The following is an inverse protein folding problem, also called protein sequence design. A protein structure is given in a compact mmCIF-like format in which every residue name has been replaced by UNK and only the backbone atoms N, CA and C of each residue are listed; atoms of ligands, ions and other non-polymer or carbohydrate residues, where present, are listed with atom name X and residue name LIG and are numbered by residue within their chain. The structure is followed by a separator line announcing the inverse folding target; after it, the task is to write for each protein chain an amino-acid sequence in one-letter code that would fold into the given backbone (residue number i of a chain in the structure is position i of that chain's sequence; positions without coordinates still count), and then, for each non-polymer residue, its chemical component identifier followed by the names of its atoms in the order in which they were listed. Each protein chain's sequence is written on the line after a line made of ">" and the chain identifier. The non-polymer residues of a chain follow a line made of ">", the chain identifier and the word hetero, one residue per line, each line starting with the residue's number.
data_IF_924562418060
#
_entry.id   IF_924562418060
#
_cell.length_a   1.000
_cell.length_b   1.000
_cell.length_c   1.000
_cell.angle_alpha   90.00
_cell.angle_beta   90.00
_cell.angle_gamma   90.00
#
_symmetry.space_group_name_H-M   'P 1'
#
loop_
_entity.id
_entity.type
_entity.pdbx_description
1 polymer ?
#
# COMPACT_ATOMS: atom_id res chain seq x y z
N UNK A 1 -52.30 28.51 -6.71
CA UNK A 1 -51.14 28.25 -4.97
C UNK A 1 -49.65 27.84 -4.89
N UNK A 2 -48.74 28.24 -5.36
CA UNK A 2 -47.58 29.28 -4.56
C UNK A 2 -47.07 28.32 -3.62
N UNK A 3 -46.26 27.77 -4.06
CA UNK A 3 -45.47 27.10 -2.77
C UNK A 3 -44.19 28.12 -3.15
N UNK A 4 -43.56 28.52 -1.80
CA UNK A 4 -42.87 29.50 -1.61
C UNK A 4 -41.37 28.97 -1.77
N UNK A 5 -40.26 29.75 -2.72
CA UNK A 5 -38.68 29.55 -2.55
C UNK A 5 -38.23 30.66 -1.55
N UNK A 6 -37.32 30.58 -0.53
CA UNK A 6 -36.68 31.34 0.09
C UNK A 6 -34.97 31.33 -0.06
N UNK A 7 -34.60 32.31 -0.86
CA UNK A 7 -32.99 32.21 -1.16
C UNK A 7 -32.46 32.91 0.22
N UNK A 8 -30.94 32.56 0.94
CA UNK A 8 -30.48 33.74 1.56
C UNK A 8 -29.15 33.69 1.30
N UNK A 9 -29.25 34.83 0.76
CA UNK A 9 -27.69 36.00 1.06
C UNK A 9 -26.74 35.38 1.46
N UNK A 10 -25.65 35.88 0.51
CA UNK A 10 -24.30 35.90 0.66
C UNK A 10 -24.04 37.89 1.43
N UNK A 11 -22.76 37.19 1.89
CA UNK A 11 -22.31 38.33 2.10
C UNK A 11 -20.27 38.60 3.18
N UNK A 12 -19.75 38.16 2.92
CA UNK A 12 -18.34 39.30 3.38
C UNK A 12 -17.26 38.87 4.19
N UNK A 13 -16.23 37.85 4.49
CA UNK A 13 -15.42 38.22 4.69
C UNK A 13 -14.35 39.08 6.09
N UNK A 14 -13.56 37.99 6.63
CA UNK A 14 -12.10 38.71 7.04
C UNK A 14 -11.64 38.02 8.46
N UNK A 15 -10.50 37.52 8.73
CA UNK A 15 -9.51 37.18 9.47
C UNK A 15 -9.75 37.04 10.63
N UNK A 16 -8.29 36.73 11.00
CA UNK A 16 -7.63 35.63 12.72
C UNK A 16 -7.26 36.48 13.91
N UNK A 17 -8.02 35.17 14.91
CA UNK A 17 -7.56 35.80 16.00
C UNK A 17 -6.85 35.16 16.34
N UNK A 18 -5.30 35.08 17.25
CA UNK A 18 -4.85 34.11 18.44
C UNK A 18 -5.40 34.42 19.53
N UNK A 19 -4.42 33.40 20.16
CA UNK A 19 -4.55 33.65 21.82
C UNK A 19 -3.94 31.93 22.33
N UNK A 20 -2.33 32.17 22.50
CA UNK A 20 -1.89 32.51 24.00
C UNK A 20 -1.78 31.31 24.72
N UNK A 21 -0.78 31.12 25.64
CA UNK A 21 -0.37 30.85 26.62
C UNK A 21 1.21 30.45 26.97
N UNK A 22 1.92 30.95 26.91
CA UNK A 22 2.67 31.93 28.06
C UNK A 22 3.39 30.89 29.24
N UNK A 23 4.56 31.29 30.04
CA UNK A 23 5.37 30.89 31.19
C UNK A 23 6.67 30.67 30.85
N UNK A 24 7.43 32.02 30.97
CA UNK A 24 7.88 32.50 31.69
C UNK A 24 9.47 31.94 32.09
N UNK A 25 10.60 32.76 31.94
CA UNK A 25 11.95 33.01 32.20
C UNK A 25 12.30 32.44 33.96
N UNK A 26 13.57 31.72 33.69
CA UNK A 26 14.43 32.30 34.58
C UNK A 26 15.70 30.97 34.03
N UNK A 27 17.08 32.16 33.80
CA UNK A 27 18.38 32.60 34.56
C UNK A 27 18.59 31.46 35.42
N UNK A 28 20.15 30.85 34.80
CA UNK A 28 21.35 30.56 35.45
C UNK A 28 22.62 30.84 34.27
N UNK A 29 23.40 31.35 34.93
CA UNK A 29 24.94 31.90 34.49
C UNK A 29 25.53 31.05 35.19
N UNK A 30 26.77 30.58 34.18
CA UNK A 30 28.08 29.95 34.59
C UNK A 30 28.57 29.64 33.55
N UNK A 31 29.82 30.34 33.33
CA UNK A 31 31.21 30.36 33.23
C UNK A 31 31.91 29.03 32.70
N UNK A 32 32.59 29.18 31.26
CA UNK A 32 33.93 28.60 31.32
C UNK A 32 34.74 29.06 30.00
N UNK A 33 35.53 29.97 30.83
CA UNK A 33 36.59 30.83 30.16
C UNK A 33 37.61 30.04 29.02
N UNK A 34 38.51 30.05 28.41
CA UNK A 34 39.09 30.96 27.63
C UNK A 34 40.49 29.76 26.95
N UNK A 35 41.28 29.75 26.33
CA UNK A 35 41.90 30.99 25.20
C UNK A 35 42.35 30.32 23.79
N UNK A 36 42.99 30.85 23.01
CA UNK A 36 43.70 31.87 22.94
C UNK A 36 44.00 32.48 21.57
N UNK A 37 44.06 33.55 21.41
CA UNK A 37 45.33 34.46 20.50
C UNK A 37 45.27 34.17 19.14
N UNK A 38 45.16 35.34 18.23
CA UNK A 38 46.03 36.63 18.04
C UNK A 38 45.31 37.72 17.16
N UNK A 39 45.25 39.06 17.36
CA UNK A 39 44.86 40.03 16.68
C UNK A 39 46.37 40.48 16.30
N UNK A 40 45.88 41.37 14.62
CA UNK A 40 45.94 42.55 14.39
C UNK A 40 45.46 43.46 13.71
N UNK A 41 44.72 44.34 14.19
CA UNK A 41 44.70 45.69 13.48
C UNK A 41 44.07 46.19 11.74
N UNK A 42 42.68 46.67 12.30
CA UNK A 42 42.19 48.03 11.64
C UNK A 42 42.67 48.31 10.64
N UNK A 43 42.18 48.40 9.81
CA UNK A 43 42.32 49.50 8.78
C UNK A 43 40.65 50.37 8.45
N UNK A 44 39.97 51.42 8.67
CA UNK A 44 38.83 51.65 8.55
C UNK A 44 38.43 52.07 7.13
N UNK A 45 37.32 51.72 6.46
CA UNK A 45 36.39 52.60 5.48
C UNK A 45 35.17 51.96 5.53
N UNK A 46 33.95 52.73 5.80
CA UNK A 46 32.52 52.84 5.66
C UNK A 46 32.05 52.62 4.00
N UNK A 47 31.86 51.57 3.65
CA UNK A 47 30.06 51.61 3.02
C UNK A 47 29.16 50.45 2.87
N UNK A 48 28.09 50.74 2.88
CA UNK A 48 26.91 50.19 2.40
C UNK A 48 26.88 49.12 1.76
N UNK A 49 26.15 48.21 2.00
CA UNK A 49 25.14 47.43 1.33
C UNK A 49 25.12 47.32 -0.20
N UNK A 50 25.15 45.94 -0.56
CA UNK A 50 24.20 45.01 -1.53
C UNK A 50 23.90 43.67 -1.47
N UNK A 51 22.92 42.67 -0.93
CA UNK A 51 22.39 41.83 -1.13
C UNK A 51 23.00 40.70 -2.35
N UNK A 52 23.49 39.70 -2.14
CA UNK A 52 23.38 37.91 -2.36
C UNK A 52 24.28 37.23 -2.12
N UNK A 53 24.23 36.45 -1.36
CA UNK A 53 24.72 34.96 -0.71
C UNK A 53 25.12 34.49 -1.77
N UNK A 54 26.17 34.60 -3.14
CA UNK A 54 26.66 33.61 -3.87
C UNK A 54 27.89 32.84 -3.15
N UNK A 55 27.29 31.68 -2.72
CA UNK A 55 28.68 30.91 -2.12
C UNK A 55 29.43 29.80 -3.57
N UNK A 56 30.45 30.76 -3.60
CA UNK A 56 31.38 30.27 -4.36
C UNK A 56 32.75 29.94 -3.58
N UNK A 57 32.67 28.62 -2.91
CA UNK A 57 34.72 28.42 -2.68
C UNK A 57 35.47 28.52 -4.25
N UNK A 58 36.14 29.26 -4.84
CA UNK A 58 37.20 28.86 -5.54
C UNK A 58 38.40 28.99 -4.93
N UNK A 59 38.50 27.24 -5.54
CA UNK A 59 40.30 26.42 -5.02
C UNK A 59 41.04 27.12 -6.08
N UNK A 60 42.34 27.69 -5.42
CA UNK A 60 43.34 28.28 -6.10
C UNK A 60 44.23 27.51 -6.26
N UNK A 61 44.39 27.04 -7.68
CA UNK A 61 45.72 26.18 -7.95
C UNK A 61 46.62 26.96 -8.34
N UNK A 62 48.11 26.99 -6.90
CA UNK A 62 49.05 27.81 -7.69
C UNK A 62 49.91 27.32 -8.82
N UNK A 63 49.98 28.27 -9.61
CA UNK A 63 51.32 28.28 -10.42
C UNK A 63 52.74 29.13 -10.38
N UNK A 64 53.44 28.37 -10.09
CA UNK A 64 54.31 28.76 -10.51
C UNK A 64 55.23 29.32 -11.64
N UNK A 65 56.12 30.77 -11.55
CA UNK A 65 56.77 31.39 -12.69
C UNK A 65 57.75 30.31 -13.24
N UNK A 66 57.61 29.81 -14.37
CA UNK A 66 58.89 29.64 -15.22
C UNK A 66 58.66 30.62 -17.03
N UNK A 67 59.89 30.65 -16.96
CA UNK A 67 60.06 31.91 -18.32
C UNK A 67 59.96 31.17 -19.66
N UNK A 68 59.84 31.56 -20.53
CA UNK A 68 60.15 31.76 -22.12
C UNK A 68 59.56 30.21 -23.00
N UNK A 69 59.15 30.82 -24.18
CA UNK A 69 58.61 29.49 -25.28
C UNK A 69 57.05 29.71 -25.60
N UNK A 70 56.58 30.77 -26.26
CA UNK A 70 55.35 30.33 -26.97
C UNK A 70 54.89 29.41 -27.72
N UNK A 71 54.45 28.60 -27.92
CA UNK A 71 53.92 27.24 -28.29
C UNK A 71 52.64 27.45 -27.87
N UNK A 72 51.86 27.22 -29.08
CA UNK A 72 50.38 27.30 -28.46
C UNK A 72 49.93 25.59 -28.28
N UNK A 73 49.61 25.85 -26.82
CA UNK A 73 49.04 24.88 -25.97
C UNK A 73 47.01 25.10 -26.71
N UNK A 74 47.06 24.25 -26.99
CA UNK A 74 45.62 23.57 -27.55
C UNK A 74 44.74 23.37 -26.36
N UNK A 75 43.98 24.72 -25.95
CA UNK A 75 42.95 24.80 -24.58
C UNK A 75 42.29 23.43 -24.72
N UNK A 76 42.89 22.68 -24.18
CA UNK A 76 41.69 20.90 -23.98
C UNK A 76 41.01 21.48 -22.64
N UNK A 77 39.65 22.49 -22.85
CA UNK A 77 38.77 23.14 -21.98
C UNK A 77 38.14 21.35 -21.36
N UNK A 78 38.40 21.02 -20.71
CA UNK A 78 37.98 20.01 -19.80
C UNK A 78 36.49 20.61 -19.28
N UNK A 79 35.58 20.23 -20.32
CA UNK A 79 34.33 20.46 -19.63
C UNK A 79 33.75 20.03 -18.18
N UNK A 80 33.77 21.31 -17.38
CA UNK A 80 33.11 21.08 -16.34
C UNK A 80 31.65 20.35 -16.19
N UNK A 81 31.77 19.25 -16.24
CA UNK A 81 30.11 18.88 -16.41
C UNK A 81 29.51 19.08 -14.72
N UNK A 82 28.44 19.90 -15.53
CA UNK A 82 27.51 20.16 -14.17
C UNK A 82 27.09 19.02 -14.01
N UNK A 83 27.02 18.43 -13.01
CA UNK A 83 26.35 17.26 -12.02
C UNK A 83 24.90 17.90 -11.97
N UNK A 84 24.11 18.04 -12.90
CA UNK A 84 22.31 18.04 -12.16
C UNK A 84 22.15 16.54 -10.89
N UNK A 85 23.01 16.96 -9.27
CA UNK A 85 22.06 16.38 -8.32
C UNK A 85 20.64 16.85 -8.64
N UNK A 86 20.03 15.62 -8.51
CA UNK A 86 18.40 15.54 -8.57
C UNK A 86 18.36 16.49 -7.49
N UNK A 87 17.24 17.34 -7.18
CA UNK A 87 16.62 18.03 -6.09
C UNK A 87 16.22 16.64 -5.10
N UNK A 88 15.93 16.78 -3.78
CA UNK A 88 15.40 16.03 -2.52
C UNK A 88 13.95 15.69 -3.01
N UNK A 89 13.42 16.68 -3.50
CA UNK A 89 12.19 16.91 -4.13
C UNK A 89 11.73 15.85 -5.04
N UNK A 90 12.58 15.75 -5.77
CA UNK A 90 12.39 14.90 -7.39
C UNK A 90 12.62 13.67 -6.88
N UNK A 91 13.76 13.11 -6.20
CA UNK A 91 13.71 11.89 -5.34
C UNK A 91 12.95 10.83 -4.70
N UNK A 92 12.38 11.97 -3.99
CA UNK A 92 10.98 12.02 -3.23
C UNK A 92 9.79 11.41 -3.92
N UNK A 93 9.44 12.57 -5.05
CA UNK A 93 8.23 12.09 -6.16
C UNK A 93 8.44 11.08 -6.78
N UNK A 94 10.08 10.45 -7.53
CA UNK A 94 9.78 9.53 -8.45
C UNK A 94 9.69 8.09 -7.15
N UNK A 95 10.39 8.51 -6.43
CA UNK A 95 10.19 7.19 -5.07
C UNK A 95 8.74 6.86 -4.47
N UNK A 96 7.89 7.66 -4.48
CA UNK A 96 6.26 7.82 -3.94
C UNK A 96 5.58 7.62 -5.42
N UNK A 97 5.81 7.46 -6.42
CA UNK A 97 5.14 6.54 -7.81
C UNK A 97 5.24 5.47 -7.73
N UNK A 98 6.70 4.65 -7.67
CA UNK A 98 7.19 3.62 -7.78
C UNK A 98 6.53 3.08 -6.42
N UNK A 99 6.78 3.34 -5.24
CA UNK A 99 6.33 3.21 -4.31
C UNK A 99 4.70 2.51 -3.98
N UNK A 100 4.27 3.59 -4.38
CA UNK A 100 2.36 3.63 -4.63
C UNK A 100 1.95 2.24 -5.73
N UNK A 101 2.71 2.33 -6.77
CA UNK A 101 2.19 1.30 -7.99
C UNK A 101 3.03 -0.40 -7.65
N UNK A 102 4.20 -0.72 -7.02
CA UNK A 102 4.10 -1.91 -6.11
C UNK A 102 2.98 -2.36 -5.00
N UNK A 103 2.97 -1.20 -4.24
CA UNK A 103 1.95 -1.35 -2.72
C UNK A 103 0.62 -1.66 -3.36
N UNK A 104 0.29 -1.21 -4.23
CA UNK A 104 -1.16 -1.50 -4.66
C UNK A 104 -0.95 -2.52 -5.79
N UNK A 105 -0.46 -3.15 -6.44
CA UNK A 105 0.07 -4.51 -7.00
C UNK A 105 0.20 -5.70 -6.00
N UNK A 106 0.64 -5.73 -4.65
CA UNK A 106 0.86 -6.90 -4.06
C UNK A 106 -0.31 -6.55 -3.30
N UNK A 107 -1.32 -5.49 -3.08
CA UNK A 107 -2.13 -5.22 -2.45
C UNK A 107 -3.27 -6.66 -3.17
N UNK A 108 -3.46 -6.26 -4.38
CA UNK A 108 -4.37 -7.21 -5.38
C UNK A 108 -4.09 -8.32 -5.29
N UNK A 109 -2.43 -8.46 -5.26
CA UNK A 109 -1.86 -10.39 -5.61
C UNK A 109 -2.54 -10.62 -3.87
N UNK A 110 -2.29 -10.37 -3.04
CA UNK A 110 -2.59 -11.04 -1.27
C UNK A 110 -4.46 -11.29 -2.08
N UNK A 111 -5.38 -9.99 -2.37
CA UNK A 111 -6.88 -10.38 -2.60
C UNK A 111 -7.15 -11.06 -3.39
N UNK A 112 -6.78 -11.73 -4.35
CA UNK A 112 -6.42 -12.35 -5.39
C UNK A 112 -6.59 -13.97 -5.10
N UNK A 113 -5.15 -14.25 -4.12
CA UNK A 113 -4.87 -15.18 -3.65
C UNK A 113 -6.08 -15.43 -2.08
N UNK A 114 -6.41 -14.47 -1.69
CA UNK A 114 -7.71 -14.71 -1.00
C UNK A 114 -8.52 -15.49 -1.45
N UNK A 115 -8.97 -14.53 -2.77
CA UNK A 115 -10.44 -15.15 -3.63
C UNK A 115 -9.89 -16.53 -4.13
N UNK A 116 -8.81 -17.16 -4.37
CA UNK A 116 -8.28 -18.28 -4.28
C UNK A 116 -8.71 -19.50 -3.17
N UNK A 117 -8.17 -18.74 -2.35
CA UNK A 117 -8.92 -20.07 -1.11
C UNK A 117 -10.18 -19.70 -0.99
N UNK A 118 -10.85 -18.62 -0.72
CA UNK A 118 -12.74 -19.15 -0.46
C UNK A 118 -13.11 -19.83 -1.94
N UNK A 119 -12.35 -20.31 -2.63
CA UNK A 119 -13.02 -21.31 -4.30
C UNK A 119 -12.87 -22.64 -3.24
N UNK A 120 -11.51 -22.80 -2.70
CA UNK A 120 -11.29 -23.78 -1.57
C UNK A 120 -12.74 -24.40 -0.46
N UNK A 121 -13.32 -25.45 -1.07
CA UNK A 121 -14.42 -25.78 0.06
C UNK A 121 -13.79 -26.94 1.25
N UNK A 122 -13.85 -25.93 2.39
CA UNK A 122 -13.20 -26.74 3.36
C UNK A 122 -13.85 -27.42 4.20
N UNK A 123 -14.86 -27.99 3.78
CA UNK A 123 -16.36 -28.45 4.16
C UNK A 123 -16.48 -28.07 5.46
N UNK A 124 -16.74 -26.12 6.07
CA UNK A 124 -17.04 -25.44 7.15
C UNK A 124 -18.34 -25.07 5.88
N UNK A 125 -18.88 -24.76 6.65
CA UNK A 125 -20.47 -24.19 6.61
C UNK A 125 -20.29 -22.50 6.50
N UNK A 126 -20.00 -21.84 5.38
CA UNK A 126 -20.45 -20.41 5.00
C UNK A 126 -21.24 -20.02 4.37
N UNK A 127 -21.88 -18.67 4.94
CA UNK A 127 -23.02 -18.03 3.97
C UNK A 127 -22.49 -17.82 2.42
N UNK A 128 -21.51 -17.82 2.50
CA UNK A 128 -20.81 -17.43 1.07
C UNK A 128 -20.95 -18.41 -0.26
N UNK A 129 -21.08 -19.60 0.19
CA UNK A 129 -21.34 -20.78 -0.74
C UNK A 129 -22.78 -20.53 -1.17
N UNK A 130 -23.72 -19.92 -0.36
CA UNK A 130 -25.28 -19.61 -1.19
C UNK A 130 -25.01 -18.71 -2.23
N UNK A 131 -24.12 -17.70 -1.92
CA UNK A 131 -23.96 -16.47 -3.16
C UNK A 131 -24.20 -16.42 -4.47
N UNK A 132 -23.57 -17.58 -4.91
CA UNK A 132 -24.12 -18.09 -6.31
C UNK A 132 -25.61 -18.87 -6.61
N UNK A 133 -26.05 -19.06 -5.71
CA UNK A 133 -27.80 -19.24 -5.82
C UNK A 133 -28.32 -18.10 -6.25
N UNK A 134 -29.51 -18.46 -7.15
CA UNK A 134 -30.49 -18.01 -7.87
C UNK A 134 -31.75 -18.40 -7.31
N UNK A 135 -32.92 -17.86 -7.45
CA UNK A 135 -34.38 -18.59 -6.89
C UNK A 135 -35.26 -17.52 -7.77
N UNK A 136 -36.10 -18.38 -8.14
CA UNK A 136 -37.41 -17.62 -8.95
C UNK A 136 -38.32 -17.56 -8.06
N UNK A 137 -38.31 -15.78 -7.81
CA UNK A 137 -39.25 -15.10 -7.07
C UNK A 137 -40.05 -14.36 -8.22
N UNK A 138 -41.45 -14.57 -7.78
CA UNK A 138 -42.64 -13.83 -8.90
C UNK A 138 -41.94 -14.03 -10.29
N UNK A 139 -41.59 -14.69 -11.22
CA UNK A 139 -41.15 -15.31 -11.66
C UNK A 139 -40.09 -14.51 -12.49
N UNK A 140 -39.33 -13.73 -11.42
CA UNK A 140 -38.01 -13.23 -11.80
C UNK A 140 -37.01 -13.84 -10.78
N UNK A 141 -35.81 -13.85 -11.52
CA UNK A 141 -34.62 -14.49 -11.02
C UNK A 141 -33.56 -13.99 -10.01
N UNK A 142 -33.63 -13.96 -8.68
CA UNK A 142 -33.54 -13.20 -7.59
C UNK A 142 -32.08 -13.76 -6.84
N UNK A 143 -30.97 -13.29 -6.48
CA UNK A 143 -30.05 -13.60 -5.58
C UNK A 143 -30.78 -14.22 -4.31
N UNK A 144 -30.91 -15.69 -3.81
CA UNK A 144 -31.01 -15.76 -2.66
C UNK A 144 -30.27 -15.39 -1.20
N UNK A 145 -29.71 -14.83 -1.31
CA UNK A 145 -29.06 -13.88 -0.31
C UNK A 145 -30.02 -12.41 0.10
N UNK A 146 -31.30 -12.08 -1.79
CA UNK A 146 -31.77 -11.37 -1.18
C UNK A 146 -33.19 -11.53 -0.62
N UNK A 147 -33.61 -12.34 -0.56
CA UNK A 147 -35.17 -13.47 -0.19
C UNK A 147 -34.61 -13.86 1.33
N UNK A 148 -33.89 -13.98 1.55
CA UNK A 148 -33.44 -14.85 2.77
C UNK A 148 -32.26 -14.63 3.67
N UNK A 149 -32.21 -14.76 4.93
CA UNK A 149 -31.21 -14.32 6.06
C UNK A 149 -30.79 -15.66 6.07
N UNK A 150 -28.93 -15.40 5.83
CA UNK A 150 -28.35 -17.11 5.41
C UNK A 150 -27.32 -16.95 7.50
N UNK A 151 -27.66 -17.68 8.31
CA UNK A 151 -26.94 -17.86 9.32
C UNK A 151 -25.85 -19.32 9.43
N UNK A 152 -24.91 -19.20 10.42
CA UNK A 152 -24.21 -19.99 10.57
C UNK A 152 -24.29 -20.35 12.00
N UNK A 153 -24.92 -21.19 12.59
CA UNK A 153 -25.41 -21.62 13.90
C UNK A 153 -24.29 -22.29 14.23
N UNK A 154 -23.45 -23.67 13.48
CA UNK A 154 -22.59 -24.93 13.53
C UNK A 154 -21.49 -24.25 12.69
N UNK A 155 -20.51 -24.68 12.55
CA UNK A 155 -19.45 -24.75 11.83
C UNK A 155 -19.60 -26.05 10.42
N UNK A 156 -20.50 -26.47 10.45
CA UNK A 156 -20.73 -27.50 9.77
C UNK A 156 -22.76 -27.73 8.96
N UNK A 157 -23.14 -26.78 10.11
CA UNK A 157 -24.83 -26.84 9.57
C UNK A 157 -24.68 -25.01 8.52
N UNK A 158 -25.88 -24.78 7.79
CA UNK A 158 -26.27 -23.28 7.58
C UNK A 158 -27.87 -23.41 7.97
N UNK A 159 -28.57 -22.20 8.14
CA UNK A 159 -29.55 -21.93 8.32
C UNK A 159 -29.82 -20.80 7.21
N UNK A 160 -31.03 -20.90 6.59
CA UNK A 160 -31.46 -20.15 5.76
C UNK A 160 -32.95 -20.07 5.96
N UNK A 161 -33.14 -19.03 6.64
CA UNK A 161 -34.40 -18.49 7.22
C UNK A 161 -35.07 -17.26 5.90
N UNK A 162 -36.17 -17.67 5.11
CA UNK A 162 -36.74 -16.55 4.17
C UNK A 162 -37.19 -15.75 4.54
N UNK A 163 -37.66 -14.47 4.02
CA UNK A 163 -38.41 -13.59 4.78
C UNK A 163 -40.24 -13.82 4.63
N UNK A 164 -39.98 -14.74 3.36
CA UNK A 164 -42.10 -15.18 2.92
C UNK A 164 -41.48 -16.88 3.39
N UNK A 165 -42.77 -17.00 3.90
CA UNK A 165 -43.00 -18.71 3.99
C UNK A 165 -43.28 -19.28 2.73
N UNK A 166 -43.89 -18.83 1.83
CA UNK A 166 -44.00 -19.11 0.60
C UNK A 166 -43.07 -19.83 -0.51
N UNK A 167 -42.42 -18.60 -0.20
CA UNK A 167 -40.77 -19.28 -0.56
C UNK A 167 -39.83 -20.31 -0.83
N UNK A 168 -40.17 -20.75 0.72
CA UNK A 168 -39.64 -22.15 1.02
C UNK A 168 -39.12 -23.35 -0.13
N UNK A 169 -40.57 -23.51 -0.74
CA UNK A 169 -40.76 -24.68 -1.59
C UNK A 169 -39.65 -24.05 -2.74
N UNK A 170 -39.32 -23.16 -3.12
CA UNK A 170 -38.44 -22.55 -4.42
C UNK A 170 -37.11 -22.62 -4.42
N UNK A 171 -37.06 -21.95 -2.86
CA UNK A 171 -35.63 -22.16 -2.49
C UNK A 171 -35.02 -23.52 -1.68
N UNK A 172 -36.19 -24.57 -1.34
CA UNK A 172 -35.18 -25.59 -2.07
C UNK A 172 -35.08 -26.28 -2.89
N UNK A 173 -35.96 -26.48 -4.01
CA UNK A 173 -35.38 -26.47 -5.26
C UNK A 173 -34.50 -26.03 -6.14
N UNK A 174 -34.15 -24.69 -5.45
CA UNK A 174 -32.79 -23.71 -6.02
C UNK A 174 -31.47 -24.69 -5.83
N UNK A 175 -31.88 -24.80 -4.13
CA UNK A 175 -30.24 -25.79 -3.93
C UNK A 175 -30.24 -26.62 -4.38
N UNK A 176 -31.59 -27.49 -4.44
CA UNK A 176 -31.02 -29.27 -4.75
C UNK A 176 -30.72 -28.81 -6.50
N UNK A 177 -31.10 -28.17 -7.28
CA UNK A 177 -30.93 -27.89 -8.39
C UNK A 177 -29.38 -27.31 -8.42
N UNK A 178 -29.07 -26.59 -7.69
CA UNK A 178 -27.35 -26.30 -7.67
C UNK A 178 -26.40 -27.19 -7.35
N UNK A 179 -24.82 -27.22 -8.04
CA UNK A 179 -23.59 -27.35 -7.79
C UNK A 179 -23.15 -27.70 -6.65
N UNK A 180 -23.92 -28.01 -5.23
CA UNK A 180 -23.79 -27.81 -4.02
C UNK A 180 -23.64 -29.21 -3.54
N UNK A 181 -24.40 -30.50 -4.23
CA UNK A 181 -24.72 -31.20 -3.80
C UNK A 181 -24.63 -31.85 -2.12
N UNK A 182 -26.00 -30.81 -2.01
CA UNK A 182 -26.36 -30.74 -0.25
C UNK A 182 -27.60 -30.82 -0.28
N UNK A 183 -28.03 -31.50 0.47
CA UNK A 183 -29.87 -31.85 0.68
C UNK A 183 -30.44 -30.81 1.64
N UNK A 184 -31.56 -30.57 1.56
CA UNK A 184 -32.18 -29.38 2.62
C UNK A 184 -32.82 -30.20 3.09
N UNK A 185 -32.83 -29.39 4.47
CA UNK A 185 -33.87 -29.70 5.75
C UNK A 185 -35.19 -28.87 6.27
N UNK A 186 -36.32 -29.46 5.54
CA UNK A 186 -37.27 -28.26 6.05
C UNK A 186 -38.07 -28.19 7.54
N UNK A 187 -37.67 -27.50 8.27
CA UNK A 187 -38.52 -27.27 9.41
C UNK A 187 -39.97 -26.62 9.16
N UNK A 188 -40.25 -26.13 8.13
CA UNK A 188 -41.47 -25.56 7.86
C UNK A 188 -41.62 -23.72 8.34
N UNK A 189 -40.40 -23.06 8.70
CA UNK A 189 -40.22 -21.64 8.83
C UNK A 189 -38.84 -21.70 8.28
N UNK A 190 -37.82 -22.46 8.56
CA UNK A 190 -36.37 -22.43 8.16
C UNK A 190 -35.87 -23.69 7.70
N UNK A 191 -34.74 -23.41 6.16
CA UNK A 191 -34.10 -24.76 6.19
C UNK A 191 -32.57 -24.66 6.68
N UNK A 192 -32.77 -25.89 6.72
CA UNK A 192 -30.88 -26.43 7.45
C UNK A 192 -30.31 -27.04 6.54
N UNK A 193 -29.31 -26.46 6.24
CA UNK A 193 -28.20 -27.86 5.23
C UNK A 193 -27.08 -27.90 5.82
N UNK A 194 -26.99 -29.01 5.50
CA UNK A 194 -25.71 -30.22 6.59
C UNK A 194 -24.58 -30.16 5.38
N UNK A 195 -23.52 -29.51 5.51
CA UNK A 195 -22.45 -29.64 5.09
C UNK A 195 -21.50 -31.28 5.13
N UNK A 196 -21.35 -32.16 4.63
CA UNK A 196 -20.23 -33.30 4.45
C UNK A 196 -19.11 -32.77 4.93
N UNK A 197 -18.62 -33.56 6.00
CA UNK A 197 -16.90 -33.18 6.22
C UNK A 197 -16.18 -33.64 5.65
N UNK A 198 -15.23 -33.52 5.04
CA UNK A 198 -14.23 -34.02 3.97
C UNK A 198 -13.51 -34.52 4.64
N UNK A 199 -13.21 -36.05 3.99
CA UNK A 199 -12.34 -37.70 4.34
C UNK A 199 -10.90 -37.14 4.69
N UNK A 200 -10.08 -37.69 4.93
CA UNK A 200 -8.49 -37.67 5.94
C UNK A 200 -7.67 -37.49 4.65
N UNK A 201 -8.20 -37.99 3.30
CA UNK A 201 -7.03 -38.49 1.94
C UNK A 201 -7.69 -36.97 1.10
N UNK A 202 -8.82 -36.88 1.19
CA UNK A 202 -9.26 -35.65 0.48
C UNK A 202 -8.94 -34.31 1.33
N UNK A 203 -8.60 -34.22 2.29
CA UNK A 203 -7.77 -33.04 3.07
C UNK A 203 -6.23 -33.08 2.82
N UNK A 204 -5.35 -34.04 2.38
CA UNK A 204 -4.40 -33.74 2.23
C UNK A 204 -4.20 -33.14 0.67
N UNK A 205 -4.83 -34.12 -0.09
CA UNK A 205 -5.34 -33.29 -1.58
C UNK A 205 -5.33 -31.51 -1.65
N UNK A 206 -6.27 -31.40 -0.78
CA UNK A 206 -6.71 -29.67 -0.69
C UNK A 206 -5.59 -29.01 -0.28
N UNK A 207 -4.78 -29.37 0.93
CA UNK A 207 -3.42 -29.06 1.53
C UNK A 207 -2.11 -28.62 0.16
N UNK A 208 -2.65 -29.53 -0.79
CA UNK A 208 -1.02 -29.52 -1.87
C UNK A 208 -1.78 -28.81 -2.68
N UNK A 209 -2.77 -28.69 -3.24
CA UNK A 209 -3.75 -27.11 -3.64
C UNK A 209 -3.26 -25.81 -3.03
N UNK A 210 -3.41 -26.19 -1.97
CA UNK A 210 -3.47 -24.41 -1.33
C UNK A 210 -1.80 -24.31 -1.27
N UNK A 211 -1.14 -25.17 -1.07
CA UNK A 211 0.22 -25.36 -1.22
C UNK A 211 0.88 -24.42 -2.28
N UNK A 212 0.29 -25.05 -3.85
CA UNK A 212 0.66 -24.24 -4.71
C UNK A 212 -0.02 -22.76 -4.78
N UNK A 213 -0.98 -22.23 -4.53
CA UNK A 213 -1.70 -21.36 -4.88
C UNK A 213 -1.08 -20.86 -3.76
N UNK A 214 -0.34 -20.73 -2.61
CA UNK A 214 0.86 -19.85 -1.84
C UNK A 214 1.80 -19.85 -2.69
N UNK A 215 2.42 -20.51 -3.31
CA UNK A 215 3.90 -20.69 -4.31
C UNK A 215 3.56 -19.55 -5.62
N UNK A 216 2.56 -19.65 -6.69
CA UNK A 216 1.96 -18.63 -7.29
C UNK A 216 1.92 -17.65 -7.14
N UNK A 217 1.41 -17.26 -5.41
CA UNK A 217 1.24 -15.73 -4.81
C UNK A 217 2.88 -15.33 -4.36
N UNK A 218 3.36 -15.94 -4.18
CA UNK A 218 5.24 -15.86 -3.52
C UNK A 218 6.02 -15.53 -5.17
N UNK A 219 5.65 -16.09 -6.21
CA UNK A 219 6.15 -15.77 -7.41
C UNK A 219 5.76 -14.31 -7.71
N UNK A 220 4.75 -14.07 -7.81
CA UNK A 220 3.79 -12.80 -8.14
C UNK A 220 4.46 -11.85 -7.50
N UNK A 221 4.37 -12.10 -6.39
CA UNK A 221 4.93 -11.07 -5.07
C UNK A 221 6.54 -10.59 -5.92
N UNK A 222 7.48 -11.71 -6.26
CA UNK A 222 9.04 -11.64 -6.59
C UNK A 222 9.06 -10.72 -7.67
N UNK A 223 8.17 -11.26 -8.80
CA UNK A 223 8.19 -10.04 -10.43
C UNK A 223 7.17 -9.30 -9.90
N UNK A 224 6.51 -9.38 -9.17
CA UNK A 224 6.34 -7.08 -9.17
C UNK A 224 7.53 -6.57 -8.16
N UNK A 225 8.24 -7.23 -7.49
CA UNK A 225 9.61 -6.04 -7.02
C UNK A 225 10.75 -6.08 -8.05
N UNK A 226 10.92 -7.61 -9.22
CA UNK A 226 11.91 -7.14 -10.50
C UNK A 226 10.98 -6.30 -11.04
N UNK A 227 9.66 -5.71 -11.05
CA UNK A 227 9.74 -4.81 -11.93
C UNK A 227 9.65 -3.41 -11.67
N UNK A 228 9.57 -3.14 -9.84
CA UNK A 228 9.94 -2.13 -9.54
C UNK A 228 11.66 -1.85 -9.40
N UNK A 229 12.12 -2.73 -9.06
CA UNK A 229 13.95 -2.44 -9.16
C UNK A 229 14.11 -2.37 -10.65
N UNK A 230 13.66 -2.62 -11.95
CA UNK A 230 14.06 -2.27 -13.40
C UNK A 230 12.96 -1.00 -13.53
N UNK A 231 12.28 -0.34 -12.82
CA UNK A 231 11.77 0.84 -13.14
C UNK A 231 12.95 1.87 -11.97
N UNK A 232 13.63 1.53 -11.63
CA UNK A 232 14.69 1.97 -10.27
C UNK A 232 16.24 2.07 -11.61
N UNK A 233 15.87 1.15 -11.96
CA UNK A 233 17.13 1.34 -13.09
C UNK A 233 17.85 2.01 -14.01
N UNK A 234 15.64 2.26 -14.77
CA UNK A 234 15.57 2.96 -15.79
C UNK A 234 15.48 4.58 -15.15
N UNK A 235 15.14 4.86 -14.13
CA UNK A 235 15.25 6.27 -13.71
C UNK A 235 16.72 6.36 -13.40
N UNK A 236 17.33 5.91 -13.13
CA UNK A 236 19.12 6.14 -13.18
C UNK A 236 19.61 6.00 -14.51
N UNK A 237 19.21 5.60 -15.45
CA UNK A 237 19.66 5.99 -16.82
C UNK A 237 19.50 7.00 -17.34
N UNK A 238 18.12 7.49 -16.77
CA UNK A 238 17.54 8.80 -17.26
C UNK A 238 18.26 9.42 -16.43
N UNK A 239 19.19 9.72 -15.76
CA UNK A 239 19.57 10.25 -14.10
C UNK A 239 18.97 11.11 -13.87
N UNK A 240 17.97 10.63 -13.44
CA UNK A 240 16.71 11.22 -12.22
C UNK A 240 17.42 11.01 -11.20
N UNK A 241 17.94 9.95 -10.84
CA UNK A 241 18.50 9.26 -9.46
C UNK A 241 20.11 8.82 -9.41
N UNK A 242 20.94 8.99 -8.40
CA UNK A 242 22.33 8.47 -8.33
C UNK A 242 22.15 6.76 -8.16
N UNK A 243 23.26 6.02 -8.09
CA UNK A 243 23.37 5.09 -7.79
C UNK A 243 23.10 4.52 -6.61
N UNK A 244 24.05 5.72 -5.25
CA UNK A 244 23.27 5.32 -3.99
C UNK A 244 21.81 5.36 -3.52
N UNK A 245 21.36 6.42 -4.33
CA UNK A 245 19.44 6.49 -3.82
C UNK A 245 19.04 5.13 -4.34
N UNK A 246 19.44 4.56 -6.09
CA UNK A 246 18.77 3.24 -6.22
C UNK A 246 18.88 2.19 -5.37
N UNK A 247 20.14 1.85 -4.54
CA UNK A 247 20.38 0.62 -3.62
C UNK A 247 19.69 1.01 -2.45
N UNK A 248 19.20 2.32 -1.76
CA UNK A 248 18.41 2.58 -0.76
C UNK A 248 16.99 2.13 -1.07
N UNK A 249 16.50 2.63 -1.96
CA UNK A 249 15.12 2.26 -2.57
C UNK A 249 15.24 0.88 -2.88
N UNK A 250 16.12 0.11 -3.02
CA UNK A 250 15.94 -1.44 -3.75
C UNK A 250 16.18 -1.96 -1.67
N UNK A 251 16.77 -1.68 -0.85
CA UNK A 251 16.13 -2.24 0.67
C UNK A 251 15.13 -1.79 1.18
N UNK A 252 14.39 -0.38 0.78
CA UNK A 252 13.13 0.06 1.12
C UNK A 252 12.12 -0.99 0.44
N UNK A 253 12.32 -1.41 -0.31
CA UNK A 253 11.13 -2.16 -0.97
C UNK A 253 11.73 -3.88 -0.54
N UNK A 254 12.52 -4.45 -0.62
CA UNK A 254 12.91 -5.49 0.18
C UNK A 254 12.05 -5.39 1.27
N UNK A 255 12.30 -4.76 2.51
CA UNK A 255 11.10 -4.19 3.09
C UNK A 255 10.00 -4.34 3.53
N UNK A 256 9.09 -3.44 2.34
CA UNK A 256 7.81 -3.43 2.04
C UNK A 256 7.52 -5.16 1.62
N UNK A 257 8.33 -5.88 0.96
CA UNK A 257 8.31 -7.43 0.30
C UNK A 257 8.24 -8.37 1.24
N UNK A 258 8.97 -8.47 2.07
CA UNK A 258 8.89 -9.23 3.10
C UNK A 258 7.90 -9.01 4.45
N UNK A 259 7.40 -7.48 4.25
CA UNK A 259 5.75 -7.49 5.39
C UNK A 259 4.84 -8.56 4.41
N UNK A 260 4.56 -7.99 3.13
CA UNK A 260 3.62 -8.78 2.22
C UNK A 260 4.05 -10.55 2.23
N UNK A 261 5.02 -10.98 2.35
CA UNK A 261 5.47 -12.56 2.36
C UNK A 261 5.16 -12.66 3.89
N UNK A 262 5.18 -12.15 4.61
CA UNK A 262 4.35 -12.16 6.24
C UNK A 262 3.30 -12.45 6.40
N UNK A 263 2.36 -11.80 5.59
CA UNK A 263 0.99 -11.13 5.73
C UNK A 263 0.45 -12.56 4.69
N UNK A 264 1.23 -13.05 3.95
CA UNK A 264 0.88 -13.98 2.59
C UNK A 264 0.72 -15.61 3.76
N UNK A 265 1.60 -15.85 4.23
CA UNK A 265 2.10 -16.93 4.99
C UNK A 265 1.05 -16.87 6.27
N UNK A 266 0.78 -15.77 6.80
CA UNK A 266 -0.14 -15.86 7.77
C UNK A 266 -1.34 -16.53 7.45
N UNK A 267 -2.11 -16.27 5.73
CA UNK A 267 -3.16 -16.34 5.56
C UNK A 267 -3.23 -18.10 5.14
N UNK A 268 -1.78 -18.12 4.86
CA UNK A 268 -1.50 -19.68 4.35
C UNK A 268 -2.24 -20.90 5.66
N UNK A 269 -0.90 -20.01 6.95
CA UNK A 269 -1.29 -20.88 8.58
C UNK A 269 -2.61 -21.18 8.90
N UNK A 270 -3.64 -19.74 8.73
CA UNK A 270 -4.78 -19.65 8.76
C UNK A 270 -5.58 -20.82 8.17
N UNK A 271 -5.64 -21.05 6.65
CA UNK A 271 -6.21 -22.04 5.98
C UNK A 271 -5.69 -23.16 6.18
N UNK A 272 -4.29 -23.91 6.25
CA UNK A 272 -3.80 -24.73 6.73
C UNK A 272 -4.70 -25.42 8.17
N UNK A 273 -4.65 -24.60 9.10
CA UNK A 273 -5.06 -24.87 10.30
C UNK A 273 -6.40 -24.89 9.84
N UNK A 274 -7.21 -24.26 9.38
CA UNK A 274 -8.84 -24.60 8.82
C UNK A 274 -8.69 -26.08 8.66
N UNK A 275 -7.90 -26.68 7.55
CA UNK A 275 -8.07 -27.71 7.24
C UNK A 275 -7.94 -28.78 8.39
N UNK A 276 -6.80 -28.79 8.92
CA UNK A 276 -6.76 -29.90 9.84
C UNK A 276 -7.17 -30.22 11.05
N UNK A 277 -7.95 -28.98 11.96
CA UNK A 277 -8.67 -28.96 12.86
C UNK A 277 -10.20 -29.59 12.47
N UNK A 278 -10.49 -30.51 13.23
CA UNK A 278 -11.32 -30.76 13.61
C UNK A 278 -12.20 -30.89 15.45
#
# INVERSE_FOLDING_TARGET
>A
MAMSFSPVRSFLQSKPNASLFALSASFRDSRCKGSDYVRIQSASSNASALASSSSYVRIQDNVGRFCCKEVEKKLMCKRVGVVRCATIEEIEAERAVVEKDVRERMERTIENVKTNFNSIRTGRASPSMLDRIEVEYYGTPVSLKSIAQITCPDASSLLVQPYDKSSLKLIEKAIVNSDLGVTPSNDGEVIRLTVPQPTADRRKELLKIVAKQTEEGRVALRNIRRDGVKAYEKLEKEKKLSEDNVKDLEADLKKVLDEYLKKLEDVYKQKEKELLKV
#
